data_IF_108358397341
#
_entry.id   IF_108358397341
#
_cell.length_a   1.000
_cell.length_b   1.000
_cell.length_c   1.000
_cell.angle_alpha   90.00
_cell.angle_beta   90.00
_cell.angle_gamma   90.00
#
_symmetry.space_group_name_H-M   'P 1'
#
loop_
_entity.id
_entity.type
_entity.pdbx_description
1 polymer ?
#
# COMPACT_ATOMS: atom_id res chain seq x y z
N UNK A 1 12.83 -12.25 1.72
CA UNK A 1 14.28 -12.80 1.22
C UNK A 1 15.08 -11.42 2.32
N UNK A 2 16.04 -12.27 3.20
CA UNK A 2 17.36 -11.35 3.86
C UNK A 2 17.92 -10.73 3.49
N UNK A 3 18.94 -11.22 2.16
CA UNK A 3 19.68 -10.85 1.61
C UNK A 3 18.76 -9.24 0.79
N UNK A 4 17.67 -9.08 -0.19
CA UNK A 4 16.47 -8.05 -0.34
C UNK A 4 16.29 -7.35 1.03
N UNK A 5 15.97 -7.28 2.20
CA UNK A 5 15.75 -6.52 3.17
C UNK A 5 16.65 -6.20 3.76
N UNK A 6 18.50 -6.50 3.71
CA UNK A 6 19.28 -5.88 3.53
C UNK A 6 19.58 -4.28 2.98
N UNK A 7 19.60 -5.12 1.48
CA UNK A 7 19.83 -4.21 0.71
C UNK A 7 18.48 -2.87 0.70
N UNK A 8 17.53 -2.86 1.35
CA UNK A 8 16.65 -2.34 1.46
C UNK A 8 17.06 -1.26 2.67
N UNK A 9 17.41 -1.54 3.76
CA UNK A 9 17.48 -0.85 4.96
C UNK A 9 18.31 0.05 4.92
N UNK A 10 19.54 0.43 4.28
CA UNK A 10 20.00 1.88 4.19
C UNK A 10 19.03 2.72 3.77
N UNK A 11 18.20 2.50 3.06
CA UNK A 11 17.12 3.69 2.15
C UNK A 11 15.80 3.62 3.06
N UNK A 12 15.80 2.81 4.17
CA UNK A 12 15.05 3.09 5.50
C UNK A 12 15.69 3.66 6.22
N UNK A 13 16.49 4.69 6.70
CA UNK A 13 17.30 5.05 7.94
C UNK A 13 17.95 4.11 8.74
N UNK A 14 18.41 2.67 7.84
CA UNK A 14 19.05 2.06 9.29
C UNK A 14 18.02 1.59 10.26
N UNK A 15 16.60 1.59 9.85
CA UNK A 15 15.53 0.81 10.95
C UNK A 15 15.66 -0.09 10.63
N UNK A 16 15.80 -1.10 12.24
CA UNK A 16 16.02 -2.23 12.20
C UNK A 16 14.90 -3.05 11.78
N UNK A 17 13.80 -2.80 12.22
CA UNK A 17 12.59 -3.84 11.91
C UNK A 17 12.53 -4.25 10.39
N UNK A 18 13.16 -3.34 9.14
CA UNK A 18 13.16 -3.35 8.08
C UNK A 18 13.63 -4.99 8.02
N UNK A 19 14.93 -5.18 8.38
CA UNK A 19 15.60 -6.70 9.05
C UNK A 19 15.16 -7.44 9.44
N UNK A 20 14.83 -6.92 10.62
CA UNK A 20 14.84 -7.93 11.33
C UNK A 20 13.77 -8.42 11.92
N UNK A 21 12.45 -7.88 11.03
CA UNK A 21 11.02 -8.42 11.09
C UNK A 21 10.96 -9.60 10.87
N UNK A 22 9.78 -10.55 10.48
CA UNK A 22 9.70 -11.90 9.86
C UNK A 22 9.80 -11.74 8.38
N UNK A 23 8.52 -10.61 8.28
CA UNK A 23 8.12 -10.22 6.79
C UNK A 23 8.36 -8.77 6.55
N UNK A 24 8.53 -8.15 5.46
CA UNK A 24 8.33 -7.43 5.24
C UNK A 24 7.42 -6.63 3.79
N UNK A 25 6.61 -5.96 4.29
CA UNK A 25 5.42 -6.07 3.10
C UNK A 25 5.35 -4.80 2.89
N UNK A 26 5.80 -4.21 1.21
CA UNK A 26 5.83 -3.20 0.51
C UNK A 26 4.16 -3.45 -0.49
N UNK A 27 3.65 -2.07 0.08
CA UNK A 27 2.38 -1.70 -0.99
C UNK A 27 3.08 -0.41 -1.61
N UNK A 28 2.72 -1.25 -3.53
CA UNK A 28 3.46 -0.30 -4.25
C UNK A 28 1.65 -0.01 -5.04
N UNK A 29 1.96 1.58 -5.67
CA UNK A 29 0.87 1.32 -6.28
C UNK A 29 1.58 1.50 -8.26
N UNK A 30 0.33 1.64 -9.27
CA UNK A 30 0.41 1.52 -10.40
C UNK A 30 0.78 3.55 -10.54
N UNK A 31 1.71 3.56 -11.62
CA UNK A 31 2.23 4.78 -11.36
C UNK A 31 1.77 5.13 -12.70
N UNK A 32 0.97 6.09 -13.28
CA UNK A 32 0.51 6.84 -14.29
C UNK A 32 -0.41 6.15 -14.99
N UNK A 33 -1.46 5.61 -13.96
CA UNK A 33 -2.24 4.42 -14.34
C UNK A 33 -3.48 5.93 -15.31
N UNK A 34 -3.91 4.22 -16.46
CA UNK A 34 -4.38 5.07 -17.61
C UNK A 34 -5.48 3.99 -17.79
N UNK A 35 -6.33 4.60 -19.00
CA UNK A 35 -6.96 3.75 -19.74
C UNK A 35 -6.93 2.52 -19.59
N UNK A 36 -5.51 2.50 -20.32
CA UNK A 36 -5.36 0.68 -20.45
C UNK A 36 -4.98 -0.45 -18.95
N UNK A 37 -5.41 0.04 -18.06
CA UNK A 37 -5.48 -0.06 -17.00
C UNK A 37 -6.89 -0.36 -16.34
N UNK A 38 -8.01 0.58 -16.99
CA UNK A 38 -9.42 0.13 -17.15
C UNK A 38 -9.72 -0.93 -18.19
N UNK A 39 -9.26 -1.33 -19.44
CA UNK A 39 -9.26 -2.38 -20.31
C UNK A 39 -9.06 -3.64 -19.50
N UNK A 40 -7.52 -3.67 -18.99
CA UNK A 40 -7.11 -5.01 -18.04
C UNK A 40 -8.21 -5.15 -16.56
N UNK A 41 -8.94 -4.23 -15.99
CA UNK A 41 -10.34 -4.81 -15.12
C UNK A 41 -11.28 -4.98 -16.58
N UNK A 42 -11.76 -4.73 -17.42
CA UNK A 42 -12.83 -5.36 -18.29
C UNK A 42 -12.09 -6.96 -18.31
N UNK A 43 -11.20 -6.84 -19.25
CA UNK A 43 -10.24 -8.14 -19.41
C UNK A 43 -11.05 -9.02 -18.08
N UNK A 44 -10.34 -8.61 -17.11
CA UNK A 44 -10.24 -9.61 -16.22
C UNK A 44 -11.94 -10.22 -15.52
N UNK A 45 -13.31 -9.11 -15.60
CA UNK A 45 -14.20 -9.06 -15.45
C UNK A 45 -14.96 -10.16 -16.40
N UNK A 46 -14.51 -10.15 -17.80
CA UNK A 46 -15.38 -10.93 -18.65
C UNK A 46 -14.54 -12.20 -18.41
N UNK A 47 -13.24 -12.42 -18.27
CA UNK A 47 -12.62 -13.65 -17.77
C UNK A 47 -13.17 -14.49 -16.46
N UNK A 48 -13.41 -13.82 -15.59
CA UNK A 48 -13.83 -14.46 -13.99
C UNK A 48 -15.18 -14.86 -14.37
N UNK A 49 -16.14 -13.76 -15.42
CA UNK A 49 -17.70 -13.76 -14.54
C UNK A 49 -18.09 -14.52 -15.86
N UNK A 50 -17.95 -14.41 -16.84
CA UNK A 50 -18.29 -14.72 -18.06
C UNK A 50 -19.25 -13.75 -18.80
N UNK A 51 -19.31 -12.53 -18.10
CA UNK A 51 -20.24 -11.51 -18.93
C UNK A 51 -19.81 -10.87 -20.38
N UNK A 52 -20.73 -10.72 -21.07
CA UNK A 52 -20.27 -10.02 -22.51
C UNK A 52 -19.74 -8.66 -22.42
N UNK A 53 -18.80 -8.47 -22.88
CA UNK A 53 -17.98 -7.17 -22.77
C UNK A 53 -19.01 -5.97 -22.84
N UNK A 54 -19.49 -6.16 -24.36
CA UNK A 54 -20.39 -4.99 -24.57
C UNK A 54 -21.01 -4.80 -23.44
N UNK A 55 -21.81 -5.16 -22.47
CA UNK A 55 -22.31 -5.48 -21.48
C UNK A 55 -21.80 -3.94 -20.51
N UNK A 56 -20.50 -4.11 -20.53
CA UNK A 56 -19.22 -3.59 -19.46
C UNK A 56 -19.30 -1.86 -19.90
N UNK A 57 -19.70 -1.68 -21.29
CA UNK A 57 -19.12 -0.76 -21.65
C UNK A 57 -19.53 0.77 -21.50
N UNK A 58 -20.62 0.60 -20.83
CA UNK A 58 -21.60 1.78 -19.88
C UNK A 58 -20.35 2.12 -18.77
N UNK A 59 -19.96 0.89 -18.02
CA UNK A 59 -19.19 0.89 -16.50
C UNK A 59 -17.87 1.39 -16.86
N UNK A 60 -17.23 0.96 -18.11
CA UNK A 60 -15.86 0.84 -19.02
C UNK A 60 -15.71 2.80 -18.70
N UNK A 61 -17.10 3.15 -19.31
CA UNK A 61 -17.35 4.61 -20.05
C UNK A 61 -17.05 5.41 -18.30
N UNK A 62 -17.60 5.12 -17.36
CA UNK A 62 -17.95 5.68 -16.25
C UNK A 62 -16.50 5.59 -15.63
N UNK A 63 -15.59 4.62 -15.48
CA UNK A 63 -14.40 4.92 -14.64
C UNK A 63 -13.30 5.47 -15.83
N UNK A 64 -13.53 5.38 -16.77
CA UNK A 64 -12.51 6.55 -17.85
C UNK A 64 -13.11 7.63 -17.47
N UNK A 65 -13.96 8.26 -17.48
CA UNK A 65 -14.19 9.95 -17.33
C UNK A 65 -14.04 9.69 -15.62
N UNK A 66 -14.69 9.20 -14.72
CA UNK A 66 -14.09 9.53 -13.59
C UNK A 66 -12.43 9.63 -13.15
N UNK A 67 -11.58 9.10 -14.03
CA UNK A 67 -10.14 9.24 -13.84
C UNK A 67 -9.64 10.50 -14.80
N UNK A 68 -10.17 10.80 -16.34
CA UNK A 68 -9.83 11.89 -16.74
C UNK A 68 -9.46 12.84 -15.67
N UNK A 69 -9.76 13.41 -15.38
CA UNK A 69 -10.00 14.73 -14.35
C UNK A 69 -8.59 14.54 -13.35
N UNK A 70 -8.40 13.28 -13.40
CA UNK A 70 -7.32 13.25 -12.34
C UNK A 70 -6.00 13.10 -12.76
N UNK A 71 -6.35 12.40 -14.26
CA UNK A 71 -5.33 12.23 -14.87
C UNK A 71 -4.54 13.69 -15.21
N UNK A 72 -5.90 14.27 -16.08
CA UNK A 72 -5.20 15.41 -16.86
C UNK A 72 -4.90 16.60 -15.85
N UNK A 73 -4.75 16.30 -14.32
CA UNK A 73 -4.71 17.57 -13.34
C UNK A 73 -3.24 16.97 -12.39
N UNK A 74 -3.07 15.14 -12.96
CA UNK A 74 -1.58 14.74 -12.07
C UNK A 74 -1.92 14.10 -10.79
N UNK A 75 -3.69 14.53 -10.58
CA UNK A 75 -3.72 13.55 -9.27
C UNK A 75 -3.72 11.82 -9.40
N UNK A 76 -3.79 11.20 -10.51
CA UNK A 76 -4.32 10.34 -10.97
C UNK A 76 -3.19 8.97 -9.48
N UNK A 77 -2.12 9.80 -9.39
CA UNK A 77 -0.46 8.64 -8.63
C UNK A 77 -1.10 9.14 -7.46
N UNK A 78 -1.47 10.32 -6.83
CA UNK A 78 -2.14 10.49 -5.25
C UNK A 78 -3.22 9.75 -5.27
N UNK A 79 -4.60 9.20 -6.39
CA UNK A 79 -5.50 8.24 -5.70
C UNK A 79 -5.15 7.19 -6.03
N UNK A 80 -4.35 6.67 -6.58
CA UNK A 80 -3.43 5.63 -6.68
C UNK A 80 -2.75 5.33 -5.20
N UNK A 81 -2.63 5.97 -4.81
CA UNK A 81 -1.79 5.87 -3.18
C UNK A 81 -2.42 5.49 -2.81
N UNK A 82 -3.68 6.44 -2.78
CA UNK A 82 -4.64 6.43 -1.32
C UNK A 82 -5.43 4.84 -1.32
N UNK A 83 -5.37 4.62 -2.34
CA UNK A 83 -5.94 2.93 -2.69
C UNK A 83 -4.83 2.08 -1.99
N UNK A 84 -3.89 2.09 -2.03
CA UNK A 84 -2.48 1.63 -0.40
C UNK A 84 -2.82 1.47 0.72
N UNK A 85 -2.92 2.75 0.89
CA UNK A 85 -3.59 2.95 2.31
C UNK A 85 -4.96 2.60 2.59
N UNK A 86 -5.62 2.10 2.08
CA UNK A 86 -6.60 1.18 1.96
C UNK A 86 -6.44 -0.67 2.36
N UNK A 87 -5.76 -0.73 1.68
CA UNK A 87 -5.30 -2.25 1.93
C UNK A 87 -4.42 -2.24 3.36
N UNK A 88 -3.25 -0.86 3.58
CA UNK A 88 -2.77 -1.63 4.70
C UNK A 88 -3.74 -1.15 5.59
N UNK A 89 -4.76 -0.48 5.56
CA UNK A 89 -5.40 -0.34 6.98
C UNK A 89 -5.97 -1.97 7.11
N UNK A 90 -6.43 -2.53 6.11
CA UNK A 90 -7.05 -4.17 6.40
C UNK A 90 -6.12 -4.79 6.56
N UNK A 91 -4.62 -4.95 5.82
CA UNK A 91 -3.77 -5.20 6.54
C UNK A 91 -3.43 -5.29 7.99
N UNK A 92 -3.03 -4.03 8.80
CA UNK A 92 -3.22 -3.90 10.20
C UNK A 92 -4.03 -4.54 11.11
N UNK A 93 -5.07 -4.29 10.45
CA UNK A 93 -6.51 -4.82 10.96
C UNK A 93 -6.54 -6.66 11.55
N UNK A 94 -6.10 -6.88 9.86
CA UNK A 94 -6.08 -8.61 10.00
C UNK A 94 -5.33 -9.10 10.85
N UNK A 95 -4.17 -8.32 10.69
CA UNK A 95 -2.64 -8.90 11.40
C UNK A 95 -3.10 -8.61 12.80
N UNK A 96 -3.64 -7.66 13.32
CA UNK A 96 -3.89 -7.68 15.01
C UNK A 96 -5.15 -8.49 15.14
N UNK A 97 -5.95 -9.13 14.63
CA UNK A 97 -6.95 -9.96 14.80
C UNK A 97 -5.90 -11.64 14.53
N UNK A 98 -5.06 -12.03 13.98
CA UNK A 98 -3.86 -12.82 13.85
C UNK A 98 -3.04 -13.06 15.34
N UNK A 99 -3.02 -11.84 16.15
CA UNK A 99 -1.86 -11.95 17.22
C UNK A 99 -0.96 -11.76 16.41
N UNK A 100 -0.62 -11.18 14.86
CA UNK A 100 0.55 -10.73 14.50
C UNK A 100 0.72 -8.98 14.63
N UNK A 101 1.94 -8.71 15.43
CA UNK A 101 2.51 -7.44 15.52
C UNK A 101 2.92 -6.75 14.18
N UNK A 102 2.73 -5.33 13.64
CA UNK A 102 2.39 -4.59 12.38
C UNK A 102 2.85 -3.05 12.40
N UNK A 103 3.97 -3.03 11.87
CA UNK A 103 4.37 -1.25 11.87
C UNK A 103 4.20 -1.24 10.75
N UNK A 104 3.11 0.23 10.55
CA UNK A 104 3.54 0.54 8.86
C UNK A 104 4.39 1.70 9.45
N UNK A 105 5.19 2.05 7.88
CA UNK A 105 6.01 2.53 7.66
C UNK A 105 6.36 3.75 6.61
N UNK A 106 6.25 5.11 6.52
CA UNK A 106 6.54 6.17 5.03
C UNK A 106 7.91 6.53 5.45
N UNK A 107 8.44 6.14 6.21
CA UNK A 107 10.22 6.65 6.30
C UNK A 107 10.86 5.79 5.76
N UNK A 108 11.04 5.65 4.69
CA UNK A 108 11.76 5.19 3.43
C UNK A 108 12.26 6.13 2.22
N UNK A 109 13.00 5.82 1.41
CA UNK A 109 13.52 6.31 0.05
C UNK A 109 12.78 5.42 -0.80
N UNK A 110 11.54 5.81 -1.37
CA UNK A 110 10.41 5.38 -2.33
C UNK A 110 11.49 4.45 -3.99
N UNK A 111 12.02 5.95 -4.12
CA UNK A 111 12.66 5.44 -6.03
C UNK A 111 13.90 4.49 -5.61
N UNK A 112 14.72 4.18 -4.40
CA UNK A 112 15.57 3.30 -3.96
C UNK A 112 14.75 2.08 -3.87
N UNK A 113 13.94 1.54 -3.06
CA UNK A 113 12.83 0.64 -2.88
C UNK A 113 12.50 0.13 -4.22
N UNK A 114 12.51 1.09 -4.59
CA UNK A 114 11.72 0.81 -6.36
C UNK A 114 12.72 -0.07 -7.32
N UNK A 115 13.98 0.68 -7.05
CA UNK A 115 14.97 0.08 -7.99
C UNK A 115 15.23 -1.52 -7.37
N UNK A 116 15.70 -1.22 -5.79
CA UNK A 116 16.08 -2.70 -5.22
C UNK A 116 14.77 -4.00 -5.63
N UNK A 117 14.12 -3.31 -5.72
CA UNK A 117 12.62 -4.53 -5.93
C UNK A 117 12.30 -4.71 -7.72
N UNK A 118 12.92 -3.79 -8.74
CA UNK A 118 12.76 -3.73 -9.71
C UNK A 118 11.25 -3.71 -10.18
N UNK A 119 10.66 -2.79 -9.51
CA UNK A 119 9.41 -2.53 -9.63
C UNK A 119 9.25 -1.66 -10.38
N UNK A 120 10.38 -0.54 -10.78
CA UNK A 120 10.51 0.69 -11.18
C UNK A 120 10.00 0.35 -12.79
N UNK A 121 10.44 -0.60 -13.60
CA UNK A 121 10.58 -1.42 -14.50
C UNK A 121 8.96 -2.03 -15.09
N UNK A 122 8.38 -2.08 -14.04
CA UNK A 122 7.10 -2.49 -14.22
C UNK A 122 6.16 -1.16 -14.06
N UNK A 123 6.38 -0.30 -14.11
CA UNK A 123 5.44 1.39 -13.99
C UNK A 123 4.66 1.26 -12.56
N UNK A 124 5.54 0.61 -11.27
CA UNK A 124 4.87 0.67 -10.17
C UNK A 124 5.91 1.86 -9.43
N UNK A 125 5.11 2.36 -8.18
CA UNK A 125 5.76 2.83 -7.37
C UNK A 125 5.36 2.42 -5.52
N UNK A 126 6.39 2.39 -5.13
CA UNK A 126 6.26 1.69 -3.87
C UNK A 126 5.76 3.38 -2.76
N UNK A 127 4.59 2.77 -1.65
CA UNK A 127 4.07 3.91 -1.07
C UNK A 127 4.07 4.00 0.38
N UNK A 128 3.90 2.58 0.82
CA UNK A 128 4.25 2.29 2.09
C UNK A 128 4.68 1.04 2.56
N UNK A 129 5.23 0.47 3.81
CA UNK A 129 5.72 -0.45 3.82
C UNK A 129 5.64 -1.19 5.12
N UNK A 130 5.06 -1.92 5.42
CA UNK A 130 4.71 -2.38 6.48
C UNK A 130 6.04 -3.93 7.25
N UNK A 131 6.39 -3.38 7.72
CA UNK A 131 6.95 -5.03 9.08
C UNK A 131 6.44 -5.27 9.93
N UNK A 132 5.97 -7.26 9.67
CA UNK A 132 5.47 -7.38 10.33
C UNK A 132 5.93 -8.93 10.73
N UNK A 133 5.39 -9.35 12.05
CA UNK A 133 6.12 -10.64 12.74
C UNK A 133 5.51 -10.65 14.27
N UNK A 134 6.02 -11.41 14.77
CA UNK A 134 5.62 -11.34 16.29
C UNK A 134 6.81 -10.32 17.36
N UNK A 135 6.45 -9.55 18.05
CA UNK A 135 7.07 -8.61 19.29
C UNK A 135 7.84 -9.40 20.03
N UNK A 136 9.37 -8.86 19.79
CA UNK A 136 10.48 -8.83 20.96
C UNK A 136 9.78 -7.86 22.33
N UNK A 137 9.32 -8.81 23.45
CA UNK A 137 8.20 -8.43 24.49
C UNK A 137 10.00 -8.14 25.16
N UNK A 138 10.71 -8.24 25.60
CA UNK A 138 11.66 -8.16 26.43
C UNK A 138 12.47 -7.04 25.89
N UNK A 139 13.09 -6.59 24.53
CA UNK A 139 13.63 -5.36 24.01
C UNK A 139 12.90 -4.34 23.31
N UNK A 140 11.41 -4.36 22.92
CA UNK A 140 10.46 -3.43 22.23
C UNK A 140 10.08 -2.91 23.94
N UNK A 141 10.44 -1.48 24.07
CA UNK A 141 10.18 -0.86 25.30
C UNK A 141 8.83 -0.36 24.86
N UNK A 142 8.84 -0.17 24.27
CA UNK A 142 7.13 1.07 23.40
C UNK A 142 5.95 0.20 23.69
N UNK A 143 5.95 -1.29 23.93
CA UNK A 143 5.34 -2.31 24.13
C UNK A 143 4.81 -1.91 26.09
N UNK A 144 5.77 -1.62 26.72
CA UNK A 144 5.53 -1.25 28.03
C UNK A 144 4.89 0.08 28.34
N UNK A 145 4.67 1.32 27.22
CA UNK A 145 4.23 2.39 27.96
C UNK A 145 2.49 2.41 26.80
N UNK A 146 1.91 3.42 27.81
CA UNK A 146 0.76 3.96 27.01
C UNK A 146 0.76 4.31 25.68
N UNK A 147 0.18 4.10 24.63
CA UNK A 147 0.25 4.69 23.67
C UNK A 147 -0.23 6.15 23.49
N UNK A 148 0.37 6.78 23.10
CA UNK A 148 -0.24 8.22 23.19
C UNK A 148 -1.02 8.96 21.49
N UNK A 149 -1.91 9.21 21.49
CA UNK A 149 -2.85 10.01 21.00
C UNK A 149 -3.57 11.29 21.23
N UNK A 150 -4.54 11.59 20.06
CA UNK A 150 -5.10 12.49 20.37
C UNK A 150 -6.12 12.31 20.90
N UNK A 151 -7.42 13.05 21.71
CA UNK A 151 -8.50 12.93 22.48
C UNK A 151 -9.61 12.67 20.96
N UNK A 152 -10.36 11.98 21.79
CA UNK A 152 -11.53 11.12 20.46
C UNK A 152 -12.33 12.93 20.39
N UNK A 153 -12.77 14.17 21.36
CA UNK A 153 -12.72 15.03 20.78
C UNK A 153 -12.82 15.47 19.62
N UNK A 154 -11.40 15.68 19.19
CA UNK A 154 -10.25 16.32 18.64
C UNK A 154 -10.42 15.49 17.26
N UNK A 155 -10.30 14.21 17.25
CA UNK A 155 -10.76 13.44 16.18
C UNK A 155 -12.06 13.05 15.31
N UNK A 156 -12.75 12.70 16.51
CA UNK A 156 -14.26 12.60 15.92
C UNK A 156 -15.27 13.77 16.37
N UNK A 157 -16.19 13.89 15.41
CA UNK A 157 -17.19 14.66 15.65
C UNK A 157 -18.24 14.20 15.50
N UNK A 158 -19.43 13.91 16.26
CA UNK A 158 -20.71 13.30 16.42
C UNK A 158 -21.23 14.48 16.09
N UNK A 159 -22.48 14.37 15.02
CA UNK A 159 -23.41 15.21 14.21
C UNK A 159 -24.41 14.56 14.36
#
# INVERSE_FOLDING_TARGET
>A
DEAVKKQLQPHAWNQPQIVEASHLVVIAARKDADASDVEKLIDRIVEIRGTKREDLEAMKGMIINSQKGAIESGYINHWSARQCYIALGTLLTSAAVLGIDACPMEGFVSAEFDKVLGIDKDGYQSVVVCAVGYRDSEHDWLSKVPKVRYENSEVVKHI
#
